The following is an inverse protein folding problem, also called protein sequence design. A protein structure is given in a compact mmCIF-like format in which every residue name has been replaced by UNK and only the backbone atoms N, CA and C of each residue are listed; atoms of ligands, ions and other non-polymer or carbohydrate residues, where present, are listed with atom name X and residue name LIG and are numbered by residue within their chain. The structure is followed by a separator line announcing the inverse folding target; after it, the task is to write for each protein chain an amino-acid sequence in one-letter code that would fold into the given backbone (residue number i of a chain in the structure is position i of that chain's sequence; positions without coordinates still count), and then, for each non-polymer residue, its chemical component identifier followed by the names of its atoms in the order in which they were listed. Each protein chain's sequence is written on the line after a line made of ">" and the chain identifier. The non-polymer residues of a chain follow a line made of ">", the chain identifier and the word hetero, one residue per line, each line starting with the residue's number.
data_IF_874892064368
#
_entry.id   IF_874892064368
#
_cell.length_a   1.000
_cell.length_b   1.000
_cell.length_c   1.000
_cell.angle_alpha   90.00
_cell.angle_beta   90.00
_cell.angle_gamma   90.00
#
_symmetry.space_group_name_H-M   'P 1'
#
loop_
_entity.id
_entity.type
_entity.pdbx_description
1 polymer ?
#
# COMPACT_ATOMS: atom_id res chain seq x y z
N UNK A 1 10.05 -7.78 5.28
CA UNK A 1 9.49 -9.18 5.44
C UNK A 1 10.97 -9.85 5.69
N UNK A 2 12.13 -9.66 5.56
CA UNK A 2 13.10 -10.85 5.77
C UNK A 2 13.39 -10.23 7.10
N UNK A 3 13.75 -9.12 7.31
CA UNK A 3 14.41 -8.68 8.76
C UNK A 3 13.54 -9.05 9.53
N UNK A 4 12.31 -9.25 9.85
CA UNK A 4 11.09 -9.51 10.78
C UNK A 4 11.48 -11.41 11.40
N UNK A 5 11.54 -12.14 10.14
CA UNK A 5 11.62 -13.65 9.77
C UNK A 5 12.77 -13.79 10.55
N UNK A 6 14.23 -13.19 10.23
CA UNK A 6 15.04 -13.25 10.99
C UNK A 6 15.59 -13.01 12.21
N UNK A 7 14.45 -12.08 12.44
CA UNK A 7 14.46 -11.95 14.40
C UNK A 7 13.36 -12.87 15.22
N UNK A 8 13.03 -14.04 14.50
CA UNK A 8 11.97 -14.73 15.06
C UNK A 8 10.52 -14.66 14.95
N UNK A 9 10.15 -13.72 14.13
CA UNK A 9 9.14 -13.14 13.47
C UNK A 9 8.26 -14.14 12.47
N UNK A 10 7.07 -14.49 12.53
CA UNK A 10 6.36 -15.44 11.64
C UNK A 10 5.37 -15.01 10.46
N UNK A 11 5.19 -14.88 9.04
CA UNK A 11 4.80 -14.37 8.23
C UNK A 11 4.10 -15.38 7.52
N UNK A 12 2.70 -15.10 7.81
CA UNK A 12 1.71 -16.10 7.16
C UNK A 12 0.66 -15.17 5.54
N UNK A 13 0.78 -16.05 4.68
CA UNK A 13 0.49 -15.32 3.48
C UNK A 13 -0.52 -16.08 3.22
N UNK A 14 -1.40 -15.25 2.05
CA UNK A 14 -2.50 -15.82 1.74
C UNK A 14 -3.57 -15.77 2.53
N UNK A 15 -3.23 -14.94 3.51
CA UNK A 15 -4.33 -15.25 4.89
C UNK A 15 -5.41 -13.83 4.81
N UNK A 16 -6.56 -13.75 5.37
CA UNK A 16 -7.57 -12.71 5.51
C UNK A 16 -8.14 -12.35 6.76
N UNK A 17 -7.71 -11.05 6.49
CA UNK A 17 -8.56 -11.12 8.59
C UNK A 17 -9.61 -10.83 7.99
N UNK A 18 -10.70 -11.54 9.52
CA UNK A 18 -12.20 -11.56 9.11
C UNK A 18 -12.64 -10.35 10.17
N UNK A 19 -12.35 -10.83 11.01
CA UNK A 19 -12.67 -9.51 12.71
C UNK A 19 -11.82 -9.30 13.05
N UNK A 20 -11.31 -8.28 13.97
CA UNK A 20 -10.93 -8.01 15.40
C UNK A 20 -11.92 -6.93 16.46
N UNK A 21 -11.56 -7.98 17.50
CA UNK A 21 -12.35 -7.25 18.82
C UNK A 21 -11.17 -7.26 20.19
N UNK A 22 -11.70 -6.32 20.88
CA UNK A 22 -11.22 -6.17 22.29
C UNK A 22 -11.72 -7.61 23.47
N UNK A 23 -10.46 -8.05 23.38
CA UNK A 23 -10.36 -9.28 24.79
C UNK A 23 -9.65 -8.72 26.19
N UNK A 24 -10.24 -8.61 27.12
CA UNK A 24 -9.35 -7.84 27.86
C UNK A 24 -8.70 -6.63 28.05
N UNK A 25 -7.57 -6.84 28.37
CA UNK A 25 -6.41 -5.61 27.72
C UNK A 25 -5.91 -6.36 26.36
N UNK A 26 -6.07 -7.26 25.68
CA UNK A 26 -5.23 -7.18 24.36
C UNK A 26 -6.44 -7.45 23.42
N UNK A 27 -6.24 -7.89 22.25
CA UNK A 27 -6.99 -8.07 21.32
C UNK A 27 -7.14 -9.69 20.85
N UNK A 28 -8.27 -9.90 20.44
CA UNK A 28 -8.50 -11.32 19.34
C UNK A 28 -8.58 -10.38 17.77
N UNK A 29 -8.48 -11.55 16.77
CA UNK A 29 -8.15 -11.32 15.54
C UNK A 29 -8.31 -13.14 15.07
N UNK A 30 -9.67 -13.09 14.08
CA UNK A 30 -10.11 -14.20 13.20
C UNK A 30 -9.58 -13.71 11.85
N UNK A 31 -8.58 -14.67 11.59
CA UNK A 31 -7.97 -15.05 10.25
C UNK A 31 -8.65 -16.36 9.89
N UNK A 32 -9.07 -16.28 8.29
CA UNK A 32 -8.86 -17.01 7.68
C UNK A 32 -7.55 -17.28 7.16
N UNK A 33 -6.71 -18.60 6.94
CA UNK A 33 -5.92 -18.84 6.27
C UNK A 33 -5.74 -19.30 5.08
N UNK A 34 -4.69 -19.81 4.58
CA UNK A 34 -4.50 -20.38 3.05
C UNK A 34 -5.27 -21.76 2.51
N UNK A 35 -5.78 -22.22 3.75
CA UNK A 35 -6.29 -23.51 3.58
C UNK A 35 -7.66 -23.50 4.39
N UNK A 36 -8.34 -22.49 3.81
CA UNK A 36 -9.65 -21.67 4.26
C UNK A 36 -10.17 -21.97 5.64
N UNK A 37 -9.14 -22.41 6.38
CA UNK A 37 -9.26 -23.00 7.77
C UNK A 37 -9.52 -21.77 9.09
N UNK A 38 -10.00 -21.59 9.98
CA UNK A 38 -10.27 -20.10 10.72
C UNK A 38 -9.49 -20.26 12.38
N UNK A 39 -8.60 -19.47 12.06
CA UNK A 39 -7.51 -19.23 13.21
C UNK A 39 -7.68 -17.96 13.90
N UNK A 40 -7.85 -17.97 15.06
CA UNK A 40 -7.80 -16.38 16.06
C UNK A 40 -6.62 -17.01 16.75
N UNK A 41 -6.38 -15.40 16.30
CA UNK A 41 -4.94 -14.94 17.35
C UNK A 41 -5.16 -13.98 18.19
N UNK A 42 -4.82 -14.56 19.23
CA UNK A 42 -4.91 -13.19 20.64
C UNK A 42 -3.58 -12.73 20.99
N UNK A 43 -3.59 -11.42 21.09
CA UNK A 43 -2.31 -10.58 21.34
C UNK A 43 -2.53 -9.42 22.06
N UNK A 44 -1.42 -8.93 22.78
CA UNK A 44 -1.80 -7.58 24.18
C UNK A 44 -1.72 -6.38 23.12
N UNK A 45 -1.14 -6.49 21.79
CA UNK A 45 -1.16 -5.43 20.86
C UNK A 45 -1.53 -5.71 19.06
N UNK A 46 -2.47 -5.51 19.09
CA UNK A 46 -2.61 -5.77 17.43
C UNK A 46 -2.32 -3.61 16.74
N UNK A 47 -1.50 -4.10 15.26
CA UNK A 47 -1.20 -3.51 14.74
C UNK A 47 -2.16 -3.28 13.74
N UNK A 48 -2.59 -2.32 13.39
CA UNK A 48 -3.34 -2.22 12.08
C UNK A 48 -2.46 -1.71 10.71
N UNK A 49 -1.75 -2.41 9.87
CA UNK A 49 -1.07 -2.39 8.69
C UNK A 49 -1.89 -2.81 7.55
N UNK A 50 -3.31 -2.40 7.57
CA UNK A 50 -4.46 -3.18 6.06
C UNK A 50 -4.43 -2.59 4.90
N UNK A 51 -4.17 -1.22 5.33
CA UNK A 51 -3.88 -0.19 3.83
C UNK A 51 -5.43 -0.22 3.91
N UNK A 52 -6.40 0.07 3.00
CA UNK A 52 -7.41 0.56 2.29
C UNK A 52 -8.38 0.09 2.86
N UNK A 53 -8.26 -1.32 3.90
CA UNK A 53 -9.37 -1.76 4.10
C UNK A 53 -8.99 -1.52 6.20
N UNK A 54 -8.10 -0.74 6.61
CA UNK A 54 -7.48 -0.20 7.79
C UNK A 54 -8.63 0.63 8.65
N UNK A 55 -9.77 1.34 8.03
CA UNK A 55 -11.05 1.53 8.35
C UNK A 55 -12.10 0.65 8.94
N UNK A 56 -12.04 0.15 8.02
CA UNK A 56 -13.11 -1.53 8.36
C UNK A 56 -12.76 -2.03 9.62
N UNK A 57 -11.63 -2.28 9.89
CA UNK A 57 -11.00 -2.87 11.24
C UNK A 57 -11.09 -2.15 12.38
N UNK A 58 -10.64 -0.99 12.16
CA UNK A 58 -10.81 0.24 13.43
C UNK A 58 -12.03 0.11 13.84
N UNK A 59 -13.04 0.27 12.93
CA UNK A 59 -14.31 0.56 13.45
C UNK A 59 -14.67 -0.78 14.01
N UNK A 60 -14.52 -1.50 14.05
CA UNK A 60 -14.98 -2.97 14.73
C UNK A 60 -14.52 -2.93 16.13
N UNK A 61 -13.45 -2.33 16.32
CA UNK A 61 -12.93 -1.64 17.93
C UNK A 61 -13.16 -0.21 18.31
N UNK A 62 -14.62 0.09 17.17
CA UNK A 62 -15.22 1.23 17.88
C UNK A 62 -14.42 2.83 17.90
N UNK A 63 -12.75 2.44 17.15
CA UNK A 63 -12.27 3.80 16.18
C UNK A 63 -12.60 4.07 14.80
N UNK A 64 -13.33 5.45 14.53
CA UNK A 64 -13.23 6.00 13.00
C UNK A 64 -12.13 6.49 13.28
N UNK A 65 -11.31 6.65 12.14
CA UNK A 65 -10.24 6.95 11.30
C UNK A 65 -10.11 8.31 10.58
N UNK A 66 -11.30 8.25 9.52
CA UNK A 66 -11.68 9.12 8.97
C UNK A 66 -10.76 9.34 7.70
N UNK A 67 -10.45 8.18 7.04
CA UNK A 67 -9.77 7.36 6.17
C UNK A 67 -10.44 6.98 5.04
N UNK A 68 -10.58 7.17 3.86
CA UNK A 68 -11.14 6.86 2.44
C UNK A 68 -10.02 6.67 1.76
N UNK A 69 -10.35 5.19 0.86
CA UNK A 69 -9.38 5.04 -0.42
C UNK A 69 -9.69 6.27 -1.47
N UNK A 70 -8.72 6.38 -2.66
CA UNK A 70 -9.01 7.39 -3.30
C UNK A 70 -8.34 6.80 -4.78
N UNK A 71 -9.31 6.34 -5.90
CA UNK A 71 -8.15 5.58 -7.18
C UNK A 71 -7.57 6.89 -7.41
N UNK A 72 -6.11 5.77 -7.62
CA UNK A 72 -4.74 6.86 -8.15
C UNK A 72 -4.62 6.14 -9.77
N UNK A 73 -4.44 7.00 -10.39
CA UNK A 73 -3.94 5.90 -11.48
C UNK A 73 -2.77 6.05 -12.18
N UNK A 74 -1.84 5.01 -12.88
CA UNK A 74 -0.64 5.03 -13.73
C UNK A 74 -0.52 4.94 -15.34
N UNK A 75 0.09 5.44 -16.08
CA UNK A 75 0.21 4.72 -17.34
C UNK A 75 1.79 4.70 -17.36
N UNK A 76 2.00 3.76 -18.11
CA UNK A 76 3.54 2.92 -18.15
C UNK A 76 4.13 3.76 -20.00
N UNK A 77 4.90 3.97 -20.50
CA UNK A 77 4.95 4.29 -21.89
C UNK A 77 5.65 3.16 -22.58
N UNK A 78 5.27 3.17 -24.05
CA UNK A 78 6.84 2.39 -24.56
C UNK A 78 8.50 2.32 -24.50
N UNK A 79 9.33 2.01 -24.87
CA UNK A 79 10.66 2.04 -24.34
C UNK A 79 11.04 3.33 -25.12
N UNK A 80 11.57 3.99 -24.53
CA UNK A 80 12.04 5.34 -25.08
C UNK A 80 13.83 5.08 -24.89
N UNK A 81 14.35 6.36 -25.19
CA UNK A 81 15.68 6.81 -25.06
C UNK A 81 15.84 7.81 -23.89
N UNK A 82 16.97 7.74 -23.12
CA UNK A 82 17.03 8.57 -21.86
C UNK A 82 16.86 9.35 -22.39
N UNK A 83 15.95 10.62 -21.41
CA UNK A 83 15.30 11.54 -21.63
C UNK A 83 15.97 12.26 -20.25
N UNK A 84 16.81 12.25 -19.82
CA UNK A 84 17.85 12.85 -18.76
C UNK A 84 18.73 13.71 -19.30
N UNK A 85 19.52 14.71 -18.71
CA UNK A 85 20.49 15.39 -18.85
C UNK A 85 21.57 14.67 -19.47
N UNK A 86 22.54 14.62 -20.27
CA UNK A 86 23.52 13.74 -20.39
C UNK A 86 23.18 12.43 -20.82
N UNK A 87 21.99 11.96 -21.06
CA UNK A 87 21.82 10.86 -21.81
C UNK A 87 21.71 9.84 -20.49
N UNK A 88 21.43 10.92 -19.19
CA UNK A 88 20.92 10.01 -17.74
C UNK A 88 19.41 9.73 -18.39
N UNK A 89 18.89 8.65 -16.97
CA UNK A 89 17.33 8.31 -17.13
C UNK A 89 16.71 9.54 -16.82
N UNK A 90 15.43 9.98 -16.98
CA UNK A 90 14.61 11.10 -16.64
C UNK A 90 14.77 10.53 -15.37
N UNK A 91 15.12 11.74 -14.41
CA UNK A 91 14.96 11.59 -13.16
C UNK A 91 13.08 11.79 -12.45
N UNK A 92 13.12 11.80 -11.46
CA UNK A 92 11.52 11.58 -10.70
C UNK A 92 11.35 13.33 -11.07
N UNK A 93 10.59 13.94 -12.41
CA UNK A 93 9.78 15.06 -12.12
C UNK A 93 8.32 14.88 -11.71
N UNK A 94 8.18 16.43 -11.43
CA UNK A 94 6.38 16.98 -11.22
C UNK A 94 6.12 18.02 -11.37
N UNK A 95 5.31 18.21 -12.21
CA UNK A 95 4.71 19.62 -12.48
C UNK A 95 3.32 19.92 -11.92
N UNK A 96 3.71 21.09 -10.99
CA UNK A 96 2.46 21.38 -10.14
C UNK A 96 1.85 22.62 -10.35
N UNK A 97 1.45 22.59 -12.00
CA UNK A 97 0.71 23.75 -12.53
C UNK A 97 -0.80 23.34 -12.69
N UNK A 98 -1.26 23.84 -12.33
CA UNK A 98 -3.05 23.45 -12.52
C UNK A 98 -3.45 23.41 -14.10
N UNK A 99 -3.46 22.17 -14.72
CA UNK A 99 -4.47 22.00 -15.73
C UNK A 99 -4.98 21.47 -16.17
N UNK A 100 -6.58 21.95 -16.67
CA UNK A 100 -7.46 20.64 -17.38
C UNK A 100 -8.24 20.07 -15.92
N UNK A 101 -8.02 20.45 -15.04
CA UNK A 101 -8.43 19.55 -13.88
C UNK A 101 -7.50 18.92 -12.89
N UNK A 102 -6.44 18.83 -13.62
CA UNK A 102 -5.22 18.20 -12.75
C UNK A 102 -4.31 19.43 -12.26
N UNK A 103 -4.05 18.84 -10.35
CA UNK A 103 -3.44 19.42 -9.68
C UNK A 103 -1.67 19.29 -9.75
N UNK A 104 -1.41 17.99 -10.09
CA UNK A 104 -0.25 17.73 -10.87
C UNK A 104 -0.17 16.83 -11.64
N UNK A 105 0.79 16.80 -12.44
CA UNK A 105 1.78 15.89 -13.52
C UNK A 105 2.88 15.29 -13.18
N UNK A 106 3.12 13.65 -12.95
CA UNK A 106 4.60 13.43 -12.83
C UNK A 106 4.90 12.37 -13.24
N UNK A 107 6.37 11.80 -13.49
CA UNK A 107 6.61 10.68 -13.70
C UNK A 107 8.01 11.22 -13.85
N UNK A 108 8.64 9.14 -13.87
CA UNK A 108 10.17 8.97 -14.42
C UNK A 108 10.58 8.08 -15.11
N UNK A 109 11.64 7.86 -15.47
CA UNK A 109 12.04 6.99 -16.48
C UNK A 109 12.31 5.50 -15.61
N UNK A 110 12.28 4.46 -15.36
CA UNK A 110 12.67 3.28 -15.14
C UNK A 110 14.07 3.09 -15.87
N UNK A 111 14.83 2.89 -15.26
CA UNK A 111 16.85 3.01 -15.84
C UNK A 111 16.63 1.68 -16.91
N UNK A 112 15.67 0.59 -15.91
CA UNK A 112 16.33 -0.93 -16.20
C UNK A 112 15.62 -1.23 -17.66
N UNK A 113 14.15 -0.28 -18.64
CA UNK A 113 13.66 -0.71 -19.28
C UNK A 113 13.86 0.44 -20.66
N UNK A 114 13.95 1.66 -19.83
CA UNK A 114 13.71 3.00 -20.62
C UNK A 114 12.12 3.50 -20.72
N UNK A 115 11.45 2.65 -19.54
CA UNK A 115 9.73 3.04 -19.90
C UNK A 115 9.76 4.84 -19.11
N UNK A 116 8.66 4.80 -19.33
CA UNK A 116 8.24 6.01 -18.09
C UNK A 116 6.64 5.62 -17.38
N UNK A 117 6.91 5.60 -16.59
CA UNK A 117 6.14 5.51 -15.53
C UNK A 117 5.34 6.62 -15.33
N UNK A 118 4.28 7.30 -15.53
CA UNK A 118 3.26 8.77 -15.40
C UNK A 118 2.23 8.53 -14.84
N UNK A 119 1.75 9.65 -13.73
CA UNK A 119 0.58 10.06 -13.43
C UNK A 119 0.21 11.36 -13.21
N UNK A 120 -0.68 11.58 -13.28
CA UNK A 120 -2.01 12.52 -13.12
C UNK A 120 -2.65 12.97 -11.39
N UNK A 121 -2.24 13.39 -10.73
CA UNK A 121 -3.49 14.04 -9.40
C UNK A 121 -3.94 14.76 -9.75
N UNK A 122 -5.77 14.58 -9.69
CA UNK A 122 -6.84 15.00 -9.83
C UNK A 122 -6.85 16.20 -8.76
#
# INVERSE_FOLDING_TARGET
>A
RKIGIEKGGTVKEDCELISVYRNGNGYGALVRDHDKGYIEYHAENFVNALGPNGEKFSRQLGINTGVYPVKHQAFITRRLPWMGIEGSPLPMLIDRRNYKGFSAVYGQQLAETGQIIGCASP
#
